data_IF_841224099802
#
_entry.id   IF_841224099802
#
_cell.length_a   1.000
_cell.length_b   1.000
_cell.length_c   1.000
_cell.angle_alpha   90.00
_cell.angle_beta   90.00
_cell.angle_gamma   90.00
#
_symmetry.space_group_name_H-M   'P 1'
#
loop_
_entity.id
_entity.type
_entity.pdbx_description
1 polymer ?
#
# COMPACT_ATOMS: atom_id res chain seq x y z
N UNK A 1 -9.69 16.05 22.97
CA UNK A 1 -8.90 16.93 22.18
C UNK A 1 -7.95 17.96 23.27
N UNK A 2 -6.42 17.37 23.37
CA UNK A 2 -5.59 18.29 24.23
C UNK A 2 -6.39 20.04 24.89
N UNK A 3 -6.23 20.32 26.02
CA UNK A 3 -6.46 21.66 26.44
C UNK A 3 -5.26 22.04 26.84
N UNK A 4 -4.76 23.27 26.17
CA UNK A 4 -3.64 24.47 26.24
C UNK A 4 -4.43 25.30 27.26
N UNK A 5 -3.29 25.30 28.36
CA UNK A 5 -3.56 26.45 28.91
C UNK A 5 -2.94 28.12 28.59
N UNK A 6 -3.68 29.27 28.61
CA UNK A 6 -2.91 30.60 28.20
C UNK A 6 -1.35 30.67 28.27
N UNK A 7 -0.92 29.90 29.27
CA UNK A 7 0.92 30.16 29.72
C UNK A 7 1.61 29.10 28.47
N UNK A 8 0.83 28.11 28.10
CA UNK A 8 1.40 26.76 27.37
C UNK A 8 1.10 27.56 25.99
N UNK A 9 0.52 27.75 25.50
CA UNK A 9 -0.05 28.55 24.12
C UNK A 9 1.11 29.89 24.04
N UNK A 10 0.94 30.31 25.49
CA UNK A 10 1.72 31.52 24.99
C UNK A 10 3.76 31.32 24.65
N UNK A 11 4.33 29.87 25.63
CA UNK A 11 4.94 30.04 25.27
C UNK A 11 5.87 28.99 24.35
N UNK A 12 4.61 28.05 23.07
CA UNK A 12 4.93 27.40 21.94
C UNK A 12 5.18 28.54 20.92
N UNK A 13 3.80 29.91 21.11
CA UNK A 13 3.86 31.23 20.31
C UNK A 13 4.86 32.02 20.53
N UNK A 14 6.06 31.66 21.22
CA UNK A 14 7.05 33.20 21.60
C UNK A 14 6.33 34.24 21.77
N UNK A 15 4.92 34.22 22.26
CA UNK A 15 4.42 35.95 23.02
C UNK A 15 3.87 35.65 24.48
N UNK A 16 3.54 37.25 24.47
CA UNK A 16 2.98 36.76 26.49
C UNK A 16 1.69 36.31 26.31
N UNK A 17 0.84 36.13 27.51
CA UNK A 17 0.07 35.51 27.86
C UNK A 17 -1.24 36.87 27.75
N UNK A 18 -0.25 37.57 27.73
CA UNK A 18 -1.12 39.32 27.64
C UNK A 18 -1.59 39.53 26.40
N UNK A 19 -0.22 39.17 25.63
CA UNK A 19 -0.70 39.00 23.91
C UNK A 19 -1.68 38.53 23.50
N UNK A 20 -1.65 37.25 24.18
CA UNK A 20 -2.98 36.65 23.67
C UNK A 20 -4.19 36.48 24.35
N UNK A 21 -4.31 37.33 25.25
CA UNK A 21 -5.47 38.25 25.66
C UNK A 21 -6.34 39.32 24.96
N UNK A 22 -5.25 40.00 24.55
CA UNK A 22 -5.25 41.06 23.08
C UNK A 22 -6.04 40.79 22.30
N UNK A 23 -5.34 39.38 21.57
CA UNK A 23 -5.59 38.73 20.59
C UNK A 23 -7.04 37.79 20.66
N UNK A 24 -7.61 37.83 21.89
CA UNK A 24 -8.93 37.30 21.87
C UNK A 24 -10.05 38.27 22.09
N UNK A 25 -9.95 39.37 22.81
CA UNK A 25 -10.66 40.91 22.73
C UNK A 25 -10.48 41.44 20.79
N UNK A 26 -9.60 40.98 20.03
CA UNK A 26 -9.70 41.58 18.82
C UNK A 26 -10.42 41.00 17.62
N UNK A 27 -9.89 39.42 18.47
CA UNK A 27 -11.14 38.23 17.55
C UNK A 27 -9.36 37.35 16.75
N UNK A 28 -8.43 38.34 16.89
CA UNK A 28 -7.35 37.65 16.12
C UNK A 28 -6.95 36.25 16.22
N UNK A 29 -7.09 36.14 17.70
CA UNK A 29 -6.98 34.02 17.85
C UNK A 29 -8.12 34.32 19.27
N UNK A 30 -9.49 33.42 18.86
CA UNK A 30 -10.23 33.73 20.06
C UNK A 30 -10.29 32.17 20.78
N UNK A 31 -10.11 32.87 22.04
CA UNK A 31 -9.79 31.75 23.32
C UNK A 31 -11.27 30.87 23.29
N UNK A 32 -11.39 29.75 23.47
CA UNK A 32 -12.54 28.66 24.25
C UNK A 32 -12.70 29.31 25.90
N UNK A 33 -13.98 28.54 26.04
CA UNK A 33 -14.31 28.81 27.70
C UNK A 33 -14.74 27.76 28.39
N UNK A 34 -13.94 27.32 29.58
CA UNK A 34 -14.73 26.42 30.14
C UNK A 34 -16.03 27.13 30.57
N UNK A 35 -16.87 26.19 31.09
CA UNK A 35 -18.06 26.53 31.51
C UNK A 35 -18.36 27.77 33.01
N UNK A 36 -16.78 27.66 33.78
CA UNK A 36 -16.36 28.59 35.00
C UNK A 36 -15.91 29.64 33.74
N UNK A 37 -16.13 29.64 32.72
CA UNK A 37 -15.10 31.34 31.92
C UNK A 37 -13.84 31.50 32.07
N UNK A 38 -13.07 30.62 32.19
CA UNK A 38 -11.42 30.06 31.73
C UNK A 38 -11.27 30.44 30.67
N UNK A 39 -10.57 30.74 30.03
CA UNK A 39 -9.65 30.65 28.76
C UNK A 39 -8.88 29.14 28.45
N UNK A 40 -9.16 28.87 27.51
CA UNK A 40 -8.13 28.03 27.01
C UNK A 40 -7.79 27.88 25.56
N UNK A 41 -6.67 27.19 25.41
CA UNK A 41 -6.83 27.06 23.86
C UNK A 41 -6.88 25.39 22.97
N UNK A 42 -6.61 24.94 21.55
CA UNK A 42 -6.31 23.68 21.73
C UNK A 42 -5.35 23.87 20.49
N UNK A 43 -4.97 22.28 20.58
CA UNK A 43 -3.70 22.18 20.05
C UNK A 43 -3.75 22.51 18.47
N UNK A 44 -5.49 22.33 17.58
CA UNK A 44 -5.79 22.61 16.61
C UNK A 44 -5.82 24.35 16.00
N UNK A 45 -5.99 25.45 17.40
CA UNK A 45 -6.04 26.41 16.82
C UNK A 45 -3.99 27.11 17.34
N UNK A 46 -3.74 26.43 17.49
CA UNK A 46 -1.96 26.85 17.64
C UNK A 46 -1.26 26.03 16.29
N UNK A 47 -1.61 24.84 15.38
CA UNK A 47 -1.49 24.81 14.20
C UNK A 47 -2.06 25.84 13.35
N UNK A 48 -3.25 25.98 12.84
CA UNK A 48 -3.90 26.78 12.76
C UNK A 48 -2.89 28.63 12.37
N UNK A 49 -2.67 28.93 13.77
CA UNK A 49 -2.36 30.18 13.66
C UNK A 49 -0.73 30.53 13.65
N UNK A 50 -0.21 28.69 13.53
CA UNK A 50 1.54 29.01 12.66
C UNK A 50 1.58 28.82 11.00
N UNK A 51 0.04 28.25 10.75
CA UNK A 51 0.18 28.18 9.02
C UNK A 51 -0.06 26.64 8.75
N UNK A 52 0.03 25.71 9.78
CA UNK A 52 -0.09 24.81 9.40
C UNK A 52 -1.05 23.84 10.20
N UNK A 53 -2.45 24.53 9.44
CA UNK A 53 -3.75 24.70 9.51
C UNK A 53 -4.24 23.29 9.47
N UNK A 54 -3.99 22.35 10.40
CA UNK A 54 -5.37 21.56 10.54
C UNK A 54 -6.41 20.98 9.41
N UNK A 55 -6.34 22.00 8.51
CA UNK A 55 -7.58 21.84 7.19
C UNK A 55 -6.41 20.08 6.70
N UNK A 56 -6.98 19.39 6.43
CA UNK A 56 -6.32 18.31 6.24
C UNK A 56 -6.85 18.38 4.77
N UNK A 57 -5.56 19.28 3.96
CA UNK A 57 -5.44 19.42 2.48
C UNK A 57 -4.83 18.35 1.85
N UNK A 58 -5.46 17.35 2.67
CA UNK A 58 -5.04 15.44 1.99
C UNK A 58 -6.03 15.22 0.59
N UNK A 59 -4.97 15.41 -0.31
CA UNK A 59 -5.10 14.99 -1.68
C UNK A 59 -6.30 13.97 -2.15
N UNK A 60 -7.25 13.98 -2.70
CA UNK A 60 -8.16 12.88 -3.23
C UNK A 60 -7.43 12.81 -5.16
N UNK A 61 -7.05 11.75 -4.59
CA UNK A 61 -6.14 11.03 -6.03
C UNK A 61 -6.85 10.05 -6.76
N UNK A 62 -6.38 10.11 -8.35
CA UNK A 62 -7.41 9.13 -9.16
C UNK A 62 -6.15 8.43 -9.45
N UNK A 63 -6.12 6.84 -9.15
CA UNK A 63 -4.98 6.31 -9.49
C UNK A 63 -5.91 5.61 -10.98
N UNK A 64 -4.91 5.45 -12.03
CA UNK A 64 -5.33 4.33 -12.98
C UNK A 64 -4.35 4.21 -13.66
N UNK A 65 -4.24 2.20 -14.81
CA UNK A 65 -3.05 1.75 -14.99
C UNK A 65 -3.37 0.80 -15.72
N UNK A 66 -2.32 0.96 -16.86
CA UNK A 66 -2.65 -0.60 -17.52
C UNK A 66 -1.64 -1.01 -18.44
N UNK A 67 -1.12 -2.36 -18.57
CA UNK A 67 -0.02 -3.07 -18.73
C UNK A 67 0.87 -2.64 -19.71
N UNK A 68 0.21 -2.05 -21.41
CA UNK A 68 0.96 -1.62 -22.12
C UNK A 68 0.92 -0.25 -22.85
N UNK A 69 1.80 0.22 -23.54
CA UNK A 69 1.86 1.73 -24.32
C UNK A 69 -0.07 1.59 -25.41
N UNK A 70 0.16 0.08 -25.44
CA UNK A 70 -1.16 0.44 -26.78
C UNK A 70 -2.69 0.47 -25.99
N UNK A 71 -3.10 0.26 -24.85
CA UNK A 71 -3.89 0.30 -24.04
C UNK A 71 -3.86 2.02 -23.38
N UNK A 72 -3.72 2.75 -24.07
CA UNK A 72 -3.57 4.35 -23.70
C UNK A 72 -5.46 4.54 -23.31
N UNK A 73 -6.41 4.10 -24.07
CA UNK A 73 -7.44 4.64 -24.23
C UNK A 73 -8.28 3.79 -23.64
N UNK A 74 -7.91 2.72 -22.64
CA UNK A 74 -8.36 2.23 -21.67
C UNK A 74 -7.96 3.16 -20.09
N UNK A 75 -6.86 3.48 -20.13
CA UNK A 75 -5.84 4.44 -19.16
C UNK A 75 -6.89 5.44 -19.37
N UNK A 76 -7.37 6.29 -20.43
CA UNK A 76 -8.18 7.42 -20.43
C UNK A 76 -9.64 7.10 -20.27
N UNK A 77 -10.31 6.01 -20.48
CA UNK A 77 -11.70 5.60 -19.88
C UNK A 77 -11.49 5.31 -18.62
N UNK A 78 -10.37 4.81 -18.28
CA UNK A 78 -10.60 4.50 -16.08
C UNK A 78 -10.69 5.89 -15.89
N UNK A 79 -9.95 7.18 -15.78
CA UNK A 79 -9.57 8.17 -15.57
C UNK A 79 -10.95 9.08 -15.50
N UNK A 80 -11.65 9.05 -17.13
CA UNK A 80 -13.19 9.86 -17.36
C UNK A 80 -13.83 9.13 -16.46
N UNK A 81 -13.66 7.75 -16.09
CA UNK A 81 -14.67 7.04 -15.31
C UNK A 81 -14.77 7.26 -13.93
N UNK A 82 -13.95 7.76 -13.38
CA UNK A 82 -13.03 7.98 -12.16
C UNK A 82 -13.36 9.71 -11.89
N UNK A 83 -13.08 10.65 -12.51
CA UNK A 83 -14.03 11.34 -12.51
C UNK A 83 -15.59 11.99 -12.62
N UNK A 84 -15.91 11.29 -13.75
CA UNK A 84 -17.14 11.37 -12.86
C UNK A 84 -18.23 10.81 -12.41
N UNK A 85 -18.04 9.57 -11.67
CA UNK A 85 -17.95 9.26 -10.13
C UNK A 85 -17.84 10.60 -9.09
N UNK A 86 -16.57 10.74 -8.82
CA UNK A 86 -16.26 11.80 -8.35
C UNK A 86 -17.34 13.04 -8.17
N UNK A 87 -17.39 13.94 -9.77
CA UNK A 87 -18.28 14.66 -9.71
C UNK A 87 -19.49 14.49 -9.46
N UNK A 88 -20.05 13.27 -9.36
CA UNK A 88 -21.60 12.87 -8.93
C UNK A 88 -21.50 12.95 -7.35
N UNK A 89 -19.99 12.44 -6.88
CA UNK A 89 -20.36 12.00 -5.47
C UNK A 89 -19.83 13.94 -4.45
N UNK A 90 -19.44 15.05 -5.40
CA UNK A 90 -19.39 16.13 -5.00
C UNK A 90 -17.74 16.49 -4.77
N UNK A 91 -16.83 15.61 -4.70
CA UNK A 91 -15.69 15.26 -4.66
C UNK A 91 -14.90 15.98 -5.81
N UNK A 92 -13.78 16.79 -5.65
CA UNK A 92 -12.54 17.36 -5.87
C UNK A 92 -11.53 16.57 -5.84
N UNK A 93 -10.70 15.88 -7.15
CA UNK A 93 -9.75 15.34 -7.36
C UNK A 93 -9.01 16.31 -7.76
N UNK A 94 -7.99 15.99 -6.41
CA UNK A 94 -6.48 17.16 -6.54
C UNK A 94 -5.27 17.12 -7.91
N UNK A 95 -5.35 14.93 -7.66
CA UNK A 95 -4.94 14.80 -8.64
C UNK A 95 -4.95 13.30 -9.25
N UNK A 96 -4.34 13.16 -10.46
CA UNK A 96 -4.75 11.80 -11.29
C UNK A 96 -3.33 11.63 -11.90
N UNK A 97 -2.80 10.18 -10.67
CA UNK A 97 -1.84 9.62 -11.22
C UNK A 97 -1.93 8.31 -11.95
N UNK A 98 -0.57 8.07 -12.88
CA UNK A 98 -0.84 7.35 -14.15
C UNK A 98 0.09 6.10 -14.48
N UNK A 99 0.22 5.31 -14.54
CA UNK A 99 1.26 4.48 -14.92
C UNK A 99 1.36 3.22 -15.96
N UNK A 100 2.10 3.15 -17.12
CA UNK A 100 2.21 2.06 -17.45
C UNK A 100 3.09 0.80 -17.60
N UNK A 101 2.70 -0.33 -16.71
CA UNK A 101 3.35 -1.65 -16.89
C UNK A 101 2.45 -2.40 -15.97
N UNK A 102 3.11 -3.51 -15.80
CA UNK A 102 2.27 -4.83 -15.04
C UNK A 102 2.13 -4.30 -13.74
N UNK A 103 0.67 -4.80 -13.34
CA UNK A 103 0.81 -4.89 -12.29
C UNK A 103 1.65 -6.13 -11.31
N UNK A 104 1.98 -6.43 -11.52
CA UNK A 104 3.50 -7.36 -10.76
C UNK A 104 4.80 -6.48 -10.55
N UNK A 105 4.21 -5.25 -11.16
CA UNK A 105 6.08 -4.26 -11.03
C UNK A 105 5.28 -3.55 -10.01
N UNK A 106 6.31 -3.94 -8.18
CA UNK A 106 6.15 -2.99 -7.44
C UNK A 106 7.09 -1.79 -7.38
N UNK A 107 8.06 -1.01 -8.51
CA UNK A 107 8.84 -0.62 -9.05
C UNK A 107 8.30 0.53 -9.79
N UNK A 108 7.20 0.43 -9.23
CA UNK A 108 6.33 1.69 -10.54
C UNK A 108 6.55 2.65 -9.95
N UNK A 109 7.28 3.53 -10.17
CA UNK A 109 7.70 5.23 -10.09
C UNK A 109 6.59 6.00 -9.32
N UNK A 110 5.53 5.97 -10.05
CA UNK A 110 4.51 7.11 -9.83
C UNK A 110 3.49 6.63 -8.78
N UNK A 111 3.28 5.19 -9.28
CA UNK A 111 2.72 4.55 -7.61
C UNK A 111 3.56 4.71 -6.40
N UNK A 112 4.84 4.30 -6.34
CA UNK A 112 5.65 4.65 -5.27
C UNK A 112 5.58 5.53 -4.93
N UNK A 113 5.48 6.78 -5.17
CA UNK A 113 5.56 7.94 -5.10
C UNK A 113 3.78 8.14 -4.10
N UNK A 114 3.09 7.49 -4.95
CA UNK A 114 1.82 8.28 -4.45
C UNK A 114 1.76 7.24 -2.75
N UNK A 115 2.36 5.99 -2.59
CA UNK A 115 2.54 5.04 -1.53
C UNK A 115 3.53 6.29 -0.55
N UNK A 116 4.91 6.82 -0.69
CA UNK A 116 5.28 7.33 -0.44
C UNK A 116 4.38 8.94 0.57
N UNK A 117 3.47 9.50 -0.40
CA UNK A 117 2.63 10.67 0.43
C UNK A 117 1.21 10.06 0.76
N UNK A 118 0.82 8.97 0.86
CA UNK A 118 -0.01 8.14 1.81
C UNK A 118 0.90 7.92 3.19
N UNK A 119 2.29 7.55 3.43
CA UNK A 119 2.69 7.40 4.56
C UNK A 119 3.34 8.53 5.07
N UNK A 120 3.14 9.55 4.48
CA UNK A 120 3.57 11.39 4.69
C UNK A 120 1.93 11.72 5.13
N UNK A 121 1.00 11.30 5.14
CA UNK A 121 -0.10 11.79 5.67
C UNK A 121 -0.86 12.61 4.82
N UNK A 122 -0.29 12.95 3.37
CA UNK A 122 -0.28 13.97 2.03
C UNK A 122 -1.97 13.16 1.37
N UNK A 123 -2.66 11.90 1.43
CA UNK A 123 -3.41 11.39 0.50
C UNK A 123 -4.47 11.11 1.20
N UNK A 124 -5.67 11.30 1.01
CA UNK A 124 -6.80 11.02 2.08
C UNK A 124 -7.70 10.27 0.90
N UNK A 125 -7.72 10.38 -0.33
CA UNK A 125 -8.93 8.98 -0.58
C UNK A 125 -8.11 8.89 -1.91
N UNK A 126 -7.84 7.64 -2.28
CA UNK A 126 -7.26 7.01 -3.62
C UNK A 126 -8.49 6.16 -4.00
N UNK A 127 -9.10 6.60 -5.20
CA UNK A 127 -9.66 6.22 -6.05
C UNK A 127 -9.42 5.12 -7.51
N UNK A 128 -9.81 3.62 -7.72
CA UNK A 128 -8.99 3.13 -8.19
C UNK A 128 -10.35 2.06 -9.07
N UNK A 129 -10.57 1.92 -10.41
CA UNK A 129 -11.53 1.34 -11.33
C UNK A 129 -11.54 -0.14 -10.44
N UNK A 130 -10.62 -0.63 -10.25
CA UNK A 130 -10.54 -2.36 -9.80
C UNK A 130 -9.02 -2.32 -8.74
N UNK A 131 -9.34 -3.20 -8.16
CA UNK A 131 -8.39 -3.93 -7.26
C UNK A 131 -6.77 -4.21 -7.50
N UNK A 132 -6.79 -4.47 -8.70
CA UNK A 132 -6.20 -4.64 -10.02
C UNK A 132 -5.10 -4.03 -10.75
N UNK A 133 -5.61 -2.91 -10.97
CA UNK A 133 -4.61 -1.58 -11.00
C UNK A 133 -3.83 -1.51 -10.27
N UNK A 134 -4.33 -1.07 -8.92
CA UNK A 134 -3.64 -0.87 -8.03
C UNK A 134 -2.14 -1.59 -8.12
N UNK A 135 -2.47 -2.98 -7.60
CA UNK A 135 -1.48 -4.11 -7.65
C UNK A 135 -2.47 -5.10 -8.20
N UNK A 136 -1.56 -6.72 -8.25
CA UNK A 136 -1.66 -7.76 -8.66
C UNK A 136 -2.40 -8.77 -7.61
N UNK A 137 -1.31 -8.30 -6.77
CA UNK A 137 -0.96 -9.31 -5.71
C UNK A 137 -0.85 -8.51 -4.24
N UNK A 138 -1.76 -8.60 -3.10
CA UNK A 138 -1.36 -8.56 -1.90
C UNK A 138 -2.07 -6.72 -1.71
N UNK A 139 -3.15 -7.06 -2.33
CA UNK A 139 -3.81 -5.47 -2.62
C UNK A 139 -4.33 -5.16 -0.77
N UNK A 140 -5.23 -6.12 -0.41
CA UNK A 140 -5.43 -6.04 1.23
C UNK A 140 -4.07 -5.72 2.04
N UNK A 141 -2.73 -5.96 1.91
CA UNK A 141 -1.68 -6.10 2.88
C UNK A 141 -1.68 -4.09 2.41
N UNK A 142 -1.92 -3.55 1.42
CA UNK A 142 -1.68 -2.02 0.82
C UNK A 142 -2.97 -1.20 1.44
N UNK A 143 -4.03 -2.03 1.27
CA UNK A 143 -5.49 -1.28 1.63
C UNK A 143 -5.31 -1.53 3.51
N UNK A 144 -4.62 -1.94 4.26
CA UNK A 144 -4.63 -1.26 5.64
C UNK A 144 -3.75 -0.89 5.56
N UNK A 145 -2.28 -0.71 4.92
CA UNK A 145 -1.00 0.44 4.94
C UNK A 145 -1.77 1.60 4.53
N UNK A 146 -2.70 1.83 3.76
CA UNK A 146 -3.65 3.21 3.45
C UNK A 146 -4.78 3.77 4.51
N UNK A 147 -5.41 2.60 5.24
CA UNK A 147 -5.83 2.54 6.46
C UNK A 147 -5.15 3.03 8.00
N UNK A 148 -4.02 2.61 7.72
CA UNK A 148 -3.13 3.16 8.78
C UNK A 148 -2.72 4.25 9.04
N UNK A 149 -2.75 4.56 7.93
CA UNK A 149 -2.10 6.58 7.50
C UNK A 149 -3.41 7.57 7.14
N UNK A 150 -4.75 6.98 7.62
CA UNK A 150 -6.30 7.50 7.33
C UNK A 150 -6.14 7.87 6.59
N UNK A 151 -5.79 6.82 5.12
CA UNK A 151 -6.02 7.09 3.40
C UNK A 151 -7.33 5.70 3.42
N UNK A 152 -8.46 6.02 2.95
CA UNK A 152 -9.37 5.21 2.00
C UNK A 152 -9.10 5.43 0.46
N UNK A 153 -9.33 3.89 0.19
CA UNK A 153 -8.88 3.09 -1.20
C UNK A 153 -10.79 2.91 -1.67
N UNK A 154 -11.61 3.51 -2.41
CA UNK A 154 -12.29 3.37 -3.07
C UNK A 154 -12.14 2.69 -4.63
N UNK A 155 -13.09 1.82 -4.81
CA UNK A 155 -13.07 0.68 -5.53
C UNK A 155 -14.05 1.02 -6.47
N UNK A 156 -14.38 1.51 -7.34
CA UNK A 156 -15.66 1.63 -8.06
C UNK A 156 -16.03 0.73 -9.00
N UNK A 157 -15.82 -0.53 -9.24
CA UNK A 157 -15.78 -1.95 -10.17
C UNK A 157 -16.52 -1.50 -11.51
N UNK A 158 -15.67 -1.19 -12.42
CA UNK A 158 -16.23 -0.70 -13.76
C UNK A 158 -15.94 -1.89 -14.75
N UNK A 159 -16.88 -2.84 -15.17
CA UNK A 159 -17.06 -3.70 -15.59
C UNK A 159 -16.11 -3.85 -17.00
N UNK A 160 -15.96 -2.87 -17.69
CA UNK A 160 -15.61 -2.90 -18.98
C UNK A 160 -13.89 -2.32 -18.96
N UNK A 161 -13.50 -2.34 -17.68
CA UNK A 161 -12.10 -2.01 -17.61
C UNK A 161 -11.12 -2.88 -17.11
N UNK A 162 -11.15 -4.65 -16.92
CA UNK A 162 -10.45 -5.54 -16.11
C UNK A 162 -10.04 -6.05 -17.59
N UNK A 163 -8.95 -5.92 -18.15
CA UNK A 163 -8.73 -6.51 -19.31
C UNK A 163 -7.77 -7.99 -19.06
N UNK A 164 -8.93 -9.30 -19.62
CA UNK A 164 -8.64 -11.04 -19.56
C UNK A 164 -7.21 -10.72 -19.89
N UNK A 165 -6.56 -9.99 -20.76
CA UNK A 165 -4.81 -10.34 -21.63
C UNK A 165 -4.36 -10.23 -20.34
N UNK A 166 -4.38 -8.77 -19.51
CA UNK A 166 -3.07 -8.47 -18.26
C UNK A 166 -3.26 -9.70 -17.35
N UNK A 167 -4.20 -10.27 -17.43
CA UNK A 167 -4.26 -11.56 -16.04
C UNK A 167 -3.61 -12.81 -16.68
N UNK A 168 -3.75 -12.92 -18.41
CA UNK A 168 -2.92 -13.78 -18.55
C UNK A 168 -1.50 -14.06 -18.86
N UNK A 169 -0.98 -12.54 -19.30
CA UNK A 169 0.43 -11.85 -19.81
C UNK A 169 0.95 -12.53 -18.06
N UNK A 170 0.01 -11.51 -16.98
CA UNK A 170 0.96 -11.94 -16.08
C UNK A 170 1.03 -13.22 -15.35
N UNK A 171 0.40 -14.52 -15.45
CA UNK A 171 0.01 -15.20 -15.36
C UNK A 171 1.48 -16.43 -16.11
N UNK A 172 1.72 -16.09 -17.56
CA UNK A 172 2.86 -16.31 -18.03
C UNK A 172 4.20 -16.25 -17.51
N UNK A 173 3.91 -14.76 -17.07
CA UNK A 173 5.41 -13.90 -16.34
C UNK A 173 5.40 -14.90 -15.18
N UNK A 174 4.55 -15.12 -14.33
CA UNK A 174 5.17 -15.74 -12.93
C UNK A 174 5.44 -17.43 -13.27
N UNK A 175 4.90 -18.05 -14.48
CA UNK A 175 5.22 -19.59 -14.94
C UNK A 175 6.62 -19.20 -15.71
N UNK A 176 6.89 -18.49 -16.07
CA UNK A 176 7.97 -18.20 -16.84
C UNK A 176 9.41 -17.76 -15.96
N UNK A 177 9.00 -16.86 -14.77
CA UNK A 177 9.90 -16.53 -13.23
C UNK A 177 10.25 -17.47 -12.77
N UNK A 178 9.32 -18.64 -12.40
CA UNK A 178 9.40 -20.00 -11.44
C UNK A 178 10.09 -20.97 -12.35
N UNK A 179 9.98 -21.19 -13.73
CA UNK A 179 10.46 -21.75 -14.79
C UNK A 179 11.79 -21.86 -14.53
N UNK A 180 12.40 -20.56 -14.88
CA UNK A 180 14.02 -20.37 -15.20
C UNK A 180 14.33 -20.44 -13.89
N UNK A 181 13.52 -20.40 -12.64
CA UNK A 181 14.22 -20.56 -10.88
C UNK A 181 14.62 -21.79 -10.84
N UNK A 182 13.53 -22.95 -11.06
CA UNK A 182 13.94 -24.53 -11.67
C UNK A 182 15.12 -24.91 -12.01
N UNK A 183 15.08 -24.30 -13.33
CA UNK A 183 16.21 -24.62 -13.74
C UNK A 183 17.45 -24.37 -13.65
N UNK A 184 17.58 -23.30 -12.88
CA UNK A 184 18.51 -22.74 -12.01
C UNK A 184 18.84 -23.54 -10.90
N UNK A 185 18.10 -23.94 -9.95
CA UNK A 185 18.90 -24.77 -9.35
C UNK A 185 18.81 -26.53 -10.00
N UNK A 186 18.10 -27.13 -10.77
CA UNK A 186 18.63 -27.99 -11.20
C UNK A 186 19.91 -28.17 -11.57
N UNK A 187 20.71 -27.09 -12.57
CA UNK A 187 21.66 -26.81 -13.01
C UNK A 187 22.56 -26.26 -11.43
N UNK A 188 22.29 -26.23 -10.67
CA UNK A 188 22.98 -25.97 -9.39
C UNK A 188 22.93 -27.01 -8.50
N UNK A 189 22.11 -28.04 -8.49
CA UNK A 189 22.12 -29.14 -7.57
C UNK A 189 22.88 -30.15 -9.10
N UNK A 190 23.09 -29.91 -10.14
CA UNK A 190 24.04 -30.93 -11.16
C UNK A 190 25.54 -30.68 -10.76
N UNK A 191 25.87 -29.05 -10.74
CA UNK A 191 27.03 -28.89 -10.37
C UNK A 191 27.66 -29.27 -8.93
N UNK A 192 26.36 -29.44 -7.77
CA UNK A 192 26.98 -29.95 -6.76
C UNK A 192 27.19 -31.26 -6.59
N UNK A 193 26.56 -32.19 -7.27
CA UNK A 193 27.09 -33.58 -7.61
C UNK A 193 27.94 -33.77 -8.40
N UNK A 194 28.72 -33.39 -8.95
CA UNK A 194 29.47 -33.68 -10.00
C UNK A 194 30.91 -32.47 -9.67
N UNK A 195 30.88 -31.51 -8.42
CA UNK A 195 31.67 -30.87 -7.60
C UNK A 195 32.54 -32.11 -6.78
N UNK A 196 33.84 -32.75 -7.47
CA UNK A 196 34.57 -33.64 -6.87
C UNK A 196 35.33 -32.93 -5.44
N UNK A 197 35.13 -31.66 -5.40
CA UNK A 197 35.81 -30.75 -4.41
C UNK A 197 34.86 -31.06 -2.83
N UNK A 198 34.13 -31.03 -3.14
CA UNK A 198 32.46 -31.35 -2.08
C UNK A 198 32.69 -32.39 -1.84
N UNK A 199 33.14 -33.49 -2.02
CA UNK A 199 32.92 -35.24 -2.24
C UNK A 199 34.51 -35.29 -1.12
N UNK A 200 34.90 -34.55 -0.18
CA UNK A 200 35.48 -34.92 0.89
C UNK A 200 35.39 -35.15 2.21
N UNK A 201 34.76 -36.42 2.78
CA UNK A 201 34.44 -36.09 3.85
C UNK A 201 33.04 -37.20 4.09
N UNK A 202 32.89 -37.68 3.82
CA UNK A 202 31.72 -39.50 3.92
C UNK A 202 33.41 -40.82 3.64
N UNK A 203 33.43 -41.25 4.59
CA UNK A 203 34.02 -42.55 4.38
C UNK A 203 32.66 -43.25 4.49
N UNK A 204 32.66 -44.22 3.89
CA UNK A 204 31.74 -45.34 3.85
C UNK A 204 32.00 -46.12 5.30
N UNK A 205 30.91 -46.22 5.78
CA UNK A 205 30.61 -47.45 7.26
C UNK A 205 29.32 -48.00 6.91
N UNK A 206 29.91 -49.46 6.82
CA UNK A 206 28.87 -50.22 5.78
C UNK A 206 27.93 -51.04 6.42
N UNK A 207 26.91 -51.15 5.92
CA UNK A 207 25.96 -52.01 6.18
C UNK A 207 25.43 -52.97 7.27
N UNK A 208 24.25 -53.50 7.59
CA UNK A 208 23.58 -54.93 6.74
C UNK A 208 22.39 -54.24 6.56
N UNK A 209 21.76 -54.66 5.52
CA UNK A 209 20.51 -56.29 4.97
C UNK A 209 19.42 -56.50 5.93
N UNK A 210 18.34 -55.24 5.45
CA UNK A 210 16.75 -56.05 6.07
C UNK A 210 16.60 -57.28 5.48
N UNK A 211 16.67 -58.42 5.75
CA UNK A 211 16.31 -59.64 5.12
C UNK A 211 15.03 -59.78 5.63
N UNK A 212 13.97 -60.44 4.61
CA UNK A 212 12.67 -60.79 4.92
C UNK A 212 11.94 -61.81 5.87
N UNK A 213 11.35 -61.41 6.44
CA UNK A 213 10.39 -62.46 6.86
C UNK A 213 9.45 -63.38 6.32
N UNK A 214 9.74 -64.26 5.24
CA UNK A 214 8.56 -65.09 4.86
C UNK A 214 8.27 -66.56 5.72
N UNK A 215 6.82 -66.66 6.16
CA UNK A 215 7.13 -67.96 6.21
C UNK A 215 5.34 -68.36 5.91
N UNK A 216 5.36 -68.92 4.71
CA UNK A 216 4.32 -70.33 4.11
C UNK A 216 3.25 -70.95 4.86
N UNK A 217 2.02 -71.25 5.12
CA UNK A 217 1.05 -71.41 3.56
C UNK A 217 -0.25 -71.95 4.20
N UNK A 218 -0.85 -72.13 2.89
CA UNK A 218 -2.04 -72.74 3.13
C UNK A 218 -3.19 -71.58 3.02
N UNK A 219 -4.28 -71.37 1.99
CA UNK A 219 -4.81 -72.61 1.56
C UNK A 219 -6.03 -72.67 0.02
N UNK A 220 -5.67 -73.55 -0.82
CA UNK A 220 -6.65 -73.39 -2.37
C UNK A 220 -8.38 -72.91 -1.62
N UNK A 221 -8.46 -72.85 -3.05
CA UNK A 221 -10.08 -72.84 -3.50
C UNK A 221 -11.00 -71.76 -3.84
N UNK A 222 -11.13 -71.90 -5.57
CA UNK A 222 -12.67 -71.38 -6.07
C UNK A 222 -13.29 -70.37 -5.43
#
# INVERSE_FOLDING_TARGET
MAMLKPKEMAERLGVTVRTLQIWDKKGTLKAHRTPTNRRYYTEEQYLEYIGQSTSNNRKNVAYARVSTYGQKDDLKNQIDFIRQYANAKGVILDETITDIGSGLNYNRKKWNQLLEEVMDNQVDTIFITYKDRFIRFGYDWFERLCKMHNTEIVVLNNIETSPTQEMVDDMISIVHVFSCRLYGLRKYKSKLKNDKSLRGGENDDSSPKGKALSKSNHEKGS
#
